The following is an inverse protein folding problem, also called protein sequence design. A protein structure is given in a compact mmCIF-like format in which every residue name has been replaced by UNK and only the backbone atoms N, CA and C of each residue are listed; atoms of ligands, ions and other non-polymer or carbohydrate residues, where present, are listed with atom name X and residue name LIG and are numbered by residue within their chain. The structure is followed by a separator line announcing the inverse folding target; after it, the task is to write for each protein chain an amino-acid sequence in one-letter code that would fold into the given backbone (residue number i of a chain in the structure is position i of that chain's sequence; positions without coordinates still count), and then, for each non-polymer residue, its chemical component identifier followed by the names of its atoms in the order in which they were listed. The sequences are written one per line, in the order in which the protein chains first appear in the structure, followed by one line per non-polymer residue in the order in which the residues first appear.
data_IF_953647080049
#
_entry.id   IF_953647080049
#
_cell.length_a   1.000
_cell.length_b   1.000
_cell.length_c   1.000
_cell.angle_alpha   90.00
_cell.angle_beta   90.00
_cell.angle_gamma   90.00
#
_symmetry.space_group_name_H-M   'P 1'
#
loop_
_entity.id
_entity.type
_entity.pdbx_description
1 polymer ?
#
# COMPACT_ATOMS: atom_id res chain seq x y z
N UNK A 1 14.44 29.55 -4.99
CA UNK A 1 14.43 28.24 -4.10
C UNK A 1 13.47 27.34 -5.02
N UNK A 2 12.17 27.75 -5.64
CA UNK A 2 11.53 26.94 -5.86
C UNK A 2 11.83 26.43 -7.38
N UNK A 3 12.70 26.40 -8.64
CA UNK A 3 13.09 26.33 -9.83
C UNK A 3 14.26 25.01 -9.09
N UNK A 4 14.48 24.80 -7.74
CA UNK A 4 16.08 24.35 -7.42
C UNK A 4 14.93 23.04 -7.55
N UNK A 5 13.75 23.14 -6.41
CA UNK A 5 12.70 22.00 -5.72
C UNK A 5 12.47 21.54 -6.46
N UNK A 6 11.36 22.10 -8.26
CA UNK A 6 10.78 21.83 -9.06
C UNK A 6 11.54 20.32 -9.94
N UNK A 7 12.71 21.04 -9.65
CA UNK A 7 13.85 19.83 -10.62
C UNK A 7 14.13 19.01 -9.84
N UNK A 8 14.65 18.91 -8.35
CA UNK A 8 14.73 17.26 -7.70
C UNK A 8 13.55 16.79 -7.62
N UNK A 9 12.44 17.28 -7.60
CA UNK A 9 10.93 16.69 -7.52
C UNK A 9 11.07 15.78 -8.51
N UNK A 10 11.63 16.36 -10.21
CA UNK A 10 11.24 15.55 -11.86
C UNK A 10 12.53 14.61 -11.81
N UNK A 11 13.54 15.44 -11.45
CA UNK A 11 14.78 14.38 -11.93
C UNK A 11 15.08 13.14 -10.68
N UNK A 12 15.11 13.64 -9.63
CA UNK A 12 15.53 12.96 -8.76
C UNK A 12 13.96 12.12 -8.24
N UNK A 13 12.92 12.27 -8.01
CA UNK A 13 11.62 11.89 -7.57
C UNK A 13 11.30 11.05 -8.73
N UNK A 14 11.46 11.26 -9.85
CA UNK A 14 11.36 9.88 -11.18
C UNK A 14 12.44 9.08 -11.37
N UNK A 15 13.71 9.33 -11.15
CA UNK A 15 14.84 8.42 -10.96
C UNK A 15 14.50 7.20 -9.86
N UNK A 16 14.12 7.39 -8.66
CA UNK A 16 13.75 6.67 -7.33
C UNK A 16 12.74 5.77 -8.03
N UNK A 17 11.58 6.49 -8.20
CA UNK A 17 10.64 6.04 -8.94
C UNK A 17 10.82 4.98 -9.80
N UNK A 18 11.32 4.97 -10.86
CA UNK A 18 12.09 4.52 -12.14
C UNK A 18 12.37 2.88 -11.37
N UNK A 19 13.70 3.34 -10.34
CA UNK A 19 14.35 2.09 -9.80
C UNK A 19 13.42 1.59 -9.10
N UNK A 20 12.58 2.19 -8.26
CA UNK A 20 11.65 1.20 -7.70
C UNK A 20 10.59 0.30 -8.32
N UNK A 21 10.31 0.70 -9.20
CA UNK A 21 9.62 -0.21 -10.35
C UNK A 21 10.47 -1.22 -10.93
N UNK A 22 11.39 -1.15 -11.64
CA UNK A 22 12.58 -1.96 -11.82
C UNK A 22 13.46 -2.96 -11.22
N UNK A 23 13.52 -2.42 -10.39
CA UNK A 23 14.16 -3.41 -8.91
C UNK A 23 12.60 -4.54 -8.44
N UNK A 24 11.42 -3.81 -8.44
CA UNK A 24 10.46 -4.37 -8.11
C UNK A 24 9.95 -5.74 -9.28
N UNK A 25 9.97 -5.24 -10.53
CA UNK A 25 10.11 -6.41 -11.70
C UNK A 25 11.37 -7.60 -11.84
N UNK A 26 12.24 -6.83 -10.83
CA UNK A 26 13.33 -7.91 -11.00
C UNK A 26 13.62 -9.01 -9.65
N UNK A 27 12.32 -8.65 -8.80
CA UNK A 27 12.57 -9.87 -8.29
C UNK A 27 13.51 -9.03 -6.22
N UNK A 28 14.17 -7.59 -6.98
CA UNK A 28 14.87 -6.87 -6.30
C UNK A 28 14.52 -6.17 -4.68
N UNK A 29 13.51 -7.20 -3.94
CA UNK A 29 12.14 -6.34 -3.70
C UNK A 29 13.01 -5.17 -2.44
N UNK A 30 14.06 -5.36 -1.39
CA UNK A 30 14.89 -4.77 -0.89
C UNK A 30 15.48 -3.45 -1.30
N UNK A 31 15.60 -3.83 -2.88
CA UNK A 31 16.33 -2.37 -3.54
C UNK A 31 15.38 -1.63 -3.79
N UNK A 32 14.06 -2.29 -3.97
CA UNK A 32 12.55 -1.57 -4.41
C UNK A 32 11.78 -1.10 -3.31
N UNK A 33 12.02 -1.60 -2.58
CA UNK A 33 11.63 -0.97 -1.12
C UNK A 33 12.71 0.40 -0.50
N UNK A 34 13.44 0.23 -0.88
CA UNK A 34 14.74 1.70 -0.77
C UNK A 34 14.35 2.75 -1.81
N UNK A 35 14.23 2.24 -3.07
CA UNK A 35 13.56 3.41 -3.65
C UNK A 35 12.29 3.73 -3.74
N UNK A 36 11.40 3.08 -3.50
CA UNK A 36 9.91 3.83 -3.20
C UNK A 36 10.08 4.60 -1.99
N UNK A 37 11.17 4.15 -1.15
CA UNK A 37 11.11 5.07 0.43
C UNK A 37 12.07 6.52 -0.05
N UNK A 38 12.90 6.60 -1.06
CA UNK A 38 13.47 7.96 -1.67
C UNK A 38 12.64 8.76 -2.16
N UNK A 39 11.92 7.82 -3.22
CA UNK A 39 10.74 7.96 -4.32
C UNK A 39 9.79 9.30 -3.33
N UNK A 40 8.60 8.73 -1.97
CA UNK A 40 8.56 9.23 -1.42
C UNK A 40 9.16 10.66 -0.49
N UNK A 41 10.01 10.25 -0.12
CA UNK A 41 11.04 11.22 0.33
C UNK A 41 11.01 12.79 -0.35
N UNK A 42 11.72 12.55 -1.68
CA UNK A 42 11.62 13.26 -2.51
C UNK A 42 9.96 14.17 -3.10
N UNK A 43 9.47 13.46 -3.50
CA UNK A 43 7.99 13.51 -3.95
C UNK A 43 6.95 12.88 -2.67
N UNK A 44 6.57 13.61 -1.86
CA UNK A 44 5.18 13.07 -1.16
C UNK A 44 4.15 12.83 -1.52
N UNK A 45 3.36 13.74 -2.76
CA UNK A 45 2.40 13.40 -3.34
C UNK A 45 2.20 12.32 -4.19
N UNK A 46 3.83 11.72 -4.16
CA UNK A 46 3.01 10.27 -4.90
C UNK A 46 2.92 9.04 -3.81
N UNK A 47 2.24 9.11 -4.33
CA UNK A 47 1.40 7.83 -2.80
C UNK A 47 1.48 6.93 -3.17
N UNK A 48 1.50 6.23 -4.87
CA UNK A 48 1.64 5.08 -5.37
C UNK A 48 2.98 4.20 -4.64
N UNK A 49 4.10 5.34 -4.47
CA UNK A 49 5.50 5.09 -3.80
C UNK A 49 5.24 4.24 -2.59
N UNK A 50 4.47 4.78 -1.83
CA UNK A 50 4.19 4.05 -0.41
C UNK A 50 3.16 3.18 -0.35
N UNK A 51 2.29 2.95 -1.46
CA UNK A 51 1.36 1.89 -1.87
C UNK A 51 2.42 0.48 -2.02
N UNK A 52 2.94 0.99 -3.00
CA UNK A 52 3.91 -0.09 -3.14
C UNK A 52 5.47 -0.79 -2.83
N UNK A 53 5.66 0.12 -1.78
CA UNK A 53 6.65 -0.03 -0.23
C UNK A 53 6.15 -0.80 0.41
N UNK A 54 4.33 -0.47 0.81
CA UNK A 54 4.00 -1.46 1.87
C UNK A 54 3.66 -2.77 1.15
N UNK A 55 2.95 -2.72 -0.05
CA UNK A 55 3.11 -4.39 -0.38
C UNK A 55 3.82 -4.98 -0.51
N UNK A 56 5.22 -4.35 -0.89
CA UNK A 56 6.51 -5.30 -1.52
C UNK A 56 7.18 -5.40 0.42
N UNK A 57 6.99 -4.99 0.91
CA UNK A 57 7.00 -5.34 2.62
C UNK A 57 6.44 -5.85 2.82
N UNK A 58 5.26 -6.21 3.03
CA UNK A 58 4.54 -6.98 3.16
C UNK A 58 4.08 -8.40 2.93
N UNK A 59 3.90 -8.56 1.29
CA UNK A 59 4.10 -9.91 0.25
C UNK A 59 5.12 -10.62 0.31
N UNK A 60 6.48 -9.76 -0.17
CA UNK A 60 8.08 -10.44 -0.44
C UNK A 60 8.17 -10.37 1.02
N UNK A 61 8.64 -9.36 1.71
CA UNK A 61 9.60 -9.71 3.03
C UNK A 61 9.13 -10.13 4.58
N UNK A 62 7.56 -9.91 4.07
CA UNK A 62 7.22 -10.70 5.50
C UNK A 62 7.39 -9.84 6.47
N UNK A 63 7.56 -8.06 6.51
CA UNK A 63 7.50 -7.44 7.19
C UNK A 63 6.25 -6.31 7.71
N UNK A 64 5.53 -7.21 8.16
CA UNK A 64 4.02 -6.84 8.16
C UNK A 64 3.51 -5.61 9.06
N UNK A 65 4.33 -5.27 9.76
CA UNK A 65 4.11 -4.11 10.72
C UNK A 65 4.50 -2.80 10.11
N UNK A 66 6.07 -2.65 9.30
CA UNK A 66 6.10 -1.89 8.21
C UNK A 66 5.09 -1.52 7.25
N UNK A 67 4.79 -2.82 6.47
CA UNK A 67 3.89 -3.02 5.48
C UNK A 67 2.36 -1.99 6.15
N UNK A 68 2.17 -2.29 7.65
CA UNK A 68 0.77 -1.70 8.15
C UNK A 68 0.94 -0.11 8.25
N UNK A 69 2.25 0.09 8.60
CA UNK A 69 2.59 1.55 9.35
C UNK A 69 2.87 1.95 7.37
N UNK A 70 2.35 2.00 6.56
CA UNK A 70 2.69 2.26 5.62
C UNK A 70 1.22 3.08 4.66
N UNK A 71 0.49 1.50 4.93
CA UNK A 71 -1.30 1.50 4.87
C UNK A 71 -1.81 2.88 5.85
N UNK A 72 -1.52 2.69 6.63
CA UNK A 72 -1.84 3.79 8.02
C UNK A 72 -1.91 5.23 7.47
N UNK A 73 -0.55 5.24 6.99
CA UNK A 73 -0.13 6.93 6.83
C UNK A 73 -0.99 7.27 5.46
N UNK A 74 -1.43 6.54 4.78
CA UNK A 74 -2.15 6.37 3.13
C UNK A 74 -3.43 6.56 3.52
N UNK A 75 -4.16 6.06 4.62
CA UNK A 75 -5.73 6.14 5.61
C UNK A 75 -6.00 7.17 6.38
N UNK A 76 -4.41 7.61 6.95
CA UNK A 76 -4.34 8.87 7.72
C UNK A 76 -4.81 10.65 6.36
N UNK A 77 -3.73 10.35 5.13
CA UNK A 77 -4.30 11.10 4.21
C UNK A 77 -5.64 11.15 3.56
N UNK A 78 -5.50 9.94 3.52
CA UNK A 78 -7.04 9.42 2.25
C UNK A 78 -7.85 8.26 3.53
N UNK A 79 -8.90 8.35 4.25
CA UNK A 79 -9.75 7.56 4.67
C UNK A 79 -9.80 6.61 3.95
N UNK A 80 -10.44 6.75 2.44
CA UNK A 80 -11.36 6.09 1.33
C UNK A 80 -10.43 5.91 0.45
N UNK A 81 -9.26 5.28 0.34
CA UNK A 81 -8.18 5.14 -0.40
C UNK A 81 -8.14 3.18 -0.67
N UNK A 82 -9.44 2.97 -1.12
CA UNK A 82 -9.31 1.43 -1.37
C UNK A 82 -8.52 0.37 -1.63
N UNK A 83 -7.44 0.89 -2.03
CA UNK A 83 -6.26 0.15 -2.24
C UNK A 83 -5.42 -0.22 -0.86
N UNK A 84 -5.12 0.90 0.14
CA UNK A 84 -4.48 0.72 0.97
C UNK A 84 -5.66 0.02 1.95
N UNK A 85 -6.86 0.09 1.84
CA UNK A 85 -7.92 -0.24 3.18
C UNK A 85 -7.54 -2.16 2.71
N UNK A 86 -7.56 -2.58 1.79
CA UNK A 86 -7.64 -3.91 0.99
C UNK A 86 -6.29 -4.34 1.46
N UNK A 87 -5.36 -3.82 0.79
CA UNK A 87 -3.60 -4.36 1.35
C UNK A 87 -2.94 -4.24 2.97
N UNK A 88 -4.13 -3.63 3.86
CA UNK A 88 -4.13 -3.51 5.08
C UNK A 88 -4.38 -4.80 5.67
N UNK A 89 -6.02 -4.49 5.50
CA UNK A 89 -6.58 -5.85 6.07
C UNK A 89 -6.08 -7.11 5.28
N UNK A 90 -5.47 -7.69 4.09
CA UNK A 90 -4.66 -8.37 4.20
C UNK A 90 -3.19 -8.95 4.99
N UNK A 91 -2.75 -7.84 5.44
CA UNK A 91 -1.49 -7.80 6.38
C UNK A 91 -2.08 -8.11 8.00
N UNK A 92 -3.72 -7.78 7.98
CA UNK A 92 -3.55 -7.82 9.54
C UNK A 92 -4.61 -9.44 9.35
N UNK A 93 -4.89 -9.70 8.19
CA UNK A 93 -5.19 -11.33 7.95
C UNK A 93 -3.57 -12.71 7.97
N UNK A 94 -2.92 -11.84 7.98
CA UNK A 94 -1.26 -12.44 7.83
C UNK A 94 -0.71 -12.65 9.69
N UNK A 95 -1.52 -11.53 10.25
CA UNK A 95 -0.90 -11.38 11.51
C UNK A 95 -2.06 -11.71 12.39
N UNK A 96 -2.85 -12.09 12.10
CA UNK A 96 -4.19 -12.84 12.61
C UNK A 96 -4.98 -12.02 13.54
N UNK A 97 -5.15 -10.57 13.18
CA UNK A 97 -5.78 -9.72 13.46
C UNK A 97 -7.09 -9.73 12.78
N UNK A 98 -7.80 -10.57 12.55
CA UNK A 98 -8.99 -10.59 11.78
C UNK A 98 -10.12 -9.74 12.44
N UNK A 99 -10.24 -9.06 13.79
CA UNK A 99 -11.54 -7.93 13.33
C UNK A 99 -10.70 -6.35 12.95
N UNK A 100 -9.94 -6.08 12.48
CA UNK A 100 -9.19 -5.42 12.00
C UNK A 100 -9.46 -5.25 10.44
N UNK A 101 -8.66 -6.86 9.89
CA UNK A 101 -9.46 -7.35 8.46
C UNK A 101 -10.43 -6.88 8.10
N UNK A 102 -11.12 -7.17 9.13
CA UNK A 102 -13.12 -7.25 8.91
C UNK A 102 -13.51 -5.88 8.55
N UNK A 103 -13.16 -4.50 9.42
CA UNK A 103 -12.99 -3.43 9.19
C UNK A 103 -12.56 -2.60 8.49
N UNK A 104 -11.68 -2.86 8.15
CA UNK A 104 -10.79 -2.70 6.54
C UNK A 104 -11.60 -3.13 5.49
N UNK A 105 -12.35 -4.70 5.40
CA UNK A 105 -12.89 -5.08 4.11
C UNK A 105 -14.28 -4.22 4.20
N UNK A 106 -14.88 -4.08 5.32
CA UNK A 106 -15.82 -3.78 4.88
C UNK A 106 -15.76 -2.26 4.46
N UNK A 107 -14.99 -1.27 5.17
CA UNK A 107 -14.56 0.00 4.66
C UNK A 107 -14.15 0.14 3.25
N UNK A 108 -13.89 -0.94 2.81
CA UNK A 108 -13.54 -0.94 1.21
C UNK A 108 -14.76 -1.18 0.89
N UNK A 109 -15.48 -2.28 1.23
CA UNK A 109 -16.73 -2.75 -0.12
C UNK A 109 -17.74 -1.46 0.16
N UNK A 110 -18.03 -0.47 1.34
CA UNK A 110 -18.88 0.28 1.28
C UNK A 110 -18.37 1.85 0.44
N UNK A 111 -17.15 1.14 -0.33
CA UNK A 111 -16.79 2.62 -1.03
C UNK A 111 -16.36 1.86 -2.48
N UNK A 112 -15.88 0.85 -2.71
CA UNK A 112 -15.51 0.27 -4.42
C UNK A 112 -16.80 -0.14 -4.86
N UNK A 113 -16.53 0.04 -6.40
CA UNK A 113 -17.50 -0.45 -6.89
C UNK A 113 -17.46 -2.44 -7.32
N UNK A 114 -18.92 -2.69 -7.35
CA UNK A 114 -18.94 -3.89 -7.65
C UNK A 114 -17.73 -4.41 -8.85
N UNK A 115 -17.69 -3.01 -9.99
CA UNK A 115 -16.63 -4.11 -11.03
C UNK A 115 -15.15 -3.57 -10.39
N UNK A 116 -14.82 -3.25 -9.41
CA UNK A 116 -13.61 -3.66 -9.10
C UNK A 116 -13.28 -4.86 -9.32
N UNK A 117 -11.70 -5.09 -9.34
CA UNK A 117 -11.33 -6.29 -9.15
C UNK A 117 -11.34 -7.13 -7.97
N UNK A 118 -10.83 -6.30 -7.04
CA UNK A 118 -10.54 -7.26 -5.39
C UNK A 118 -12.26 -7.33 -4.85
N UNK A 119 -13.17 -6.53 -5.23
CA UNK A 119 -14.63 -6.57 -4.59
C UNK A 119 -15.00 -8.28 -4.60
N UNK A 120 -15.26 -9.25 -5.53
CA UNK A 120 -15.51 -10.41 -4.95
C UNK A 120 -14.62 -11.44 -4.04
N UNK A 121 -13.38 -10.64 -3.62
CA UNK A 121 -12.50 -11.44 -2.43
C UNK A 121 -12.89 -10.93 -1.62
N UNK A 122 -12.85 -9.64 -1.62
CA UNK A 122 -13.24 -8.31 -0.55
C UNK A 122 -14.66 -8.90 0.43
N UNK A 123 -15.74 -9.50 -0.71
CA UNK A 123 -17.40 -10.00 0.07
C UNK A 123 -16.64 -11.79 0.88
N UNK A 124 -15.73 -12.32 -0.20
CA UNK A 124 -16.02 -13.42 0.35
C UNK A 124 -14.44 -13.46 1.82
N UNK A 125 -14.35 -12.57 2.01
CA UNK A 125 -13.49 -12.44 3.04
C UNK A 125 -14.28 -12.23 4.38
N UNK A 126 -14.74 -11.21 4.32
CA UNK A 126 -16.10 -10.64 5.04
C UNK A 126 -16.92 -11.39 5.39
N UNK A 127 -17.21 -12.26 4.69
CA UNK A 127 -18.11 -13.57 5.51
C UNK A 127 -17.63 -14.48 6.10
N UNK A 128 -16.48 -14.88 5.58
CA UNK A 128 -15.74 -16.03 6.37
C UNK A 128 -15.19 -15.47 8.04
N UNK A 129 -15.08 -14.28 7.63
CA UNK A 129 -14.78 -13.60 8.95
C UNK A 129 -15.81 -13.66 10.21
N UNK A 130 -16.92 -13.29 9.66
CA UNK A 130 -18.39 -13.30 10.15
C UNK A 130 -18.55 -14.65 10.73
N UNK A 131 -18.24 -15.32 10.26
CA UNK A 131 -18.59 -16.57 10.14
C UNK A 131 -17.83 -17.21 11.64
N UNK A 132 -16.52 -17.46 12.13
CA UNK A 132 -15.43 -17.63 12.87
C UNK A 132 -16.34 -16.84 13.90
N UNK A 133 -16.92 -15.63 14.50
CA UNK A 133 -17.04 -14.84 15.98
C UNK A 133 -18.52 -16.03 16.30
#
# INVERSE_FOLDING_TARGET
MRFLWAWLLYTWGGLHRYFGIQNSIAGEFERAVHYFGRAYQVDPTFRAARLHRGILLGRELGRIDEAIADFDALLAEDPTYNLALFNRAMMWMENGRYPQALADMEAYLAQSDPSDENWPDAQRIVRLLREED
#
